data_IF_291243657169
#
_entry.id   IF_291243657169
#
_cell.length_a   1.000
_cell.length_b   1.000
_cell.length_c   1.000
_cell.angle_alpha   90.00
_cell.angle_beta   90.00
_cell.angle_gamma   90.00
#
_symmetry.space_group_name_H-M   'P 1'
#
loop_
_entity.id
_entity.type
_entity.pdbx_description
1 polymer ?
#
# COMPACT_ATOMS: atom_id res chain seq x y z
N UNK A 1 -4.28 -17.15 -7.69
CA UNK A 1 -3.32 -16.76 -8.43
C UNK A 1 -1.87 -17.61 -8.48
N UNK A 2 -0.72 -18.23 -7.41
CA UNK A 2 -0.23 -19.26 -8.17
C UNK A 2 -0.41 -20.46 -9.02
N UNK A 3 -1.63 -20.94 -8.52
CA UNK A 3 -2.41 -21.99 -9.44
C UNK A 3 -2.74 -21.36 -11.00
N UNK A 4 -2.96 -20.28 -10.67
CA UNK A 4 -3.28 -19.53 -12.40
C UNK A 4 -2.14 -19.14 -13.32
N UNK A 5 -1.52 -18.94 -12.61
CA UNK A 5 0.42 -19.01 -12.94
C UNK A 5 0.76 -20.34 -13.94
N UNK A 6 0.58 -21.01 -12.89
CA UNK A 6 1.29 -22.69 -13.38
C UNK A 6 0.21 -23.05 -14.30
N UNK A 7 -0.96 -22.75 -14.70
CA UNK A 7 -1.73 -23.42 -15.41
C UNK A 7 -1.95 -22.43 -16.89
N UNK A 8 -1.33 -21.50 -17.37
CA UNK A 8 -1.24 -20.22 -18.17
C UNK A 8 0.21 -20.14 -18.85
N UNK A 9 1.17 -20.57 -18.30
CA UNK A 9 2.50 -20.09 -18.67
C UNK A 9 3.08 -20.37 -19.82
N UNK A 10 2.52 -21.44 -20.80
CA UNK A 10 2.46 -21.20 -22.11
C UNK A 10 2.00 -20.73 -23.63
N UNK A 11 0.40 -20.11 -22.84
CA UNK A 11 -0.40 -19.32 -23.50
C UNK A 11 -0.48 -17.77 -23.91
N UNK A 12 0.30 -17.07 -23.14
CA UNK A 12 0.12 -15.59 -22.68
C UNK A 12 1.00 -14.29 -23.54
N UNK A 13 0.98 -13.21 -23.78
CA UNK A 13 2.08 -12.12 -24.28
C UNK A 13 2.59 -11.87 -22.69
N UNK A 14 4.69 -11.59 -23.45
CA UNK A 14 5.53 -11.32 -22.08
C UNK A 14 4.46 -9.78 -21.16
N UNK A 15 3.71 -9.31 -21.78
CA UNK A 15 3.21 -7.94 -21.04
C UNK A 15 2.11 -8.90 -19.98
N UNK A 16 1.38 -9.62 -20.30
CA UNK A 16 0.19 -10.22 -19.70
C UNK A 16 0.85 -10.96 -18.77
N UNK A 17 1.51 -11.90 -18.97
CA UNK A 17 2.81 -12.47 -17.72
C UNK A 17 3.42 -11.40 -16.65
N UNK A 18 3.83 -10.63 -17.21
CA UNK A 18 4.40 -9.82 -16.16
C UNK A 18 3.68 -8.75 -15.38
N UNK A 19 2.04 -8.78 -15.89
CA UNK A 19 1.48 -8.02 -14.79
C UNK A 19 0.77 -9.04 -13.40
N UNK A 20 0.30 -10.73 -14.53
CA UNK A 20 0.33 -11.58 -13.33
C UNK A 20 1.18 -11.79 -12.59
N UNK A 21 3.01 -11.82 -12.75
CA UNK A 21 3.95 -12.03 -11.73
C UNK A 21 3.72 -10.80 -10.89
N UNK A 22 3.96 -9.28 -11.17
CA UNK A 22 3.89 -8.34 -10.40
C UNK A 22 2.89 -8.58 -9.31
N UNK A 23 1.36 -8.62 -9.93
CA UNK A 23 0.36 -9.26 -8.82
C UNK A 23 0.51 -10.46 -7.82
N UNK A 24 1.01 -11.48 -8.66
CA UNK A 24 1.43 -12.72 -7.30
C UNK A 24 2.19 -12.06 -6.28
N UNK A 25 3.17 -11.21 -6.76
CA UNK A 25 4.42 -11.23 -5.85
C UNK A 25 3.65 -9.69 -4.65
N UNK A 26 3.06 -9.19 -5.25
CA UNK A 26 2.55 -7.76 -4.55
C UNK A 26 1.72 -8.40 -3.38
N UNK A 27 0.74 -9.75 -4.04
CA UNK A 27 0.12 -10.75 -2.87
C UNK A 27 0.74 -11.32 -1.49
N UNK A 28 1.62 -12.09 -2.14
CA UNK A 28 2.55 -12.46 -1.22
C UNK A 28 3.44 -11.14 -0.55
N UNK A 29 3.53 -10.19 -0.99
CA UNK A 29 4.05 -9.13 0.52
C UNK A 29 2.91 -8.66 1.36
N UNK A 30 1.51 -8.56 0.67
CA UNK A 30 0.44 -8.38 1.86
C UNK A 30 0.66 -8.84 2.54
N UNK A 31 0.21 -10.46 2.06
CA UNK A 31 0.02 -11.76 3.23
C UNK A 31 0.84 -11.65 3.98
N UNK A 32 2.20 -11.42 3.67
CA UNK A 32 3.28 -11.62 5.19
C UNK A 32 3.05 -10.10 5.44
N UNK A 33 2.53 -9.01 4.87
CA UNK A 33 2.45 -7.43 5.99
C UNK A 33 1.44 -7.78 7.26
N UNK A 34 -0.14 -8.69 6.37
CA UNK A 34 -1.19 -8.65 7.33
C UNK A 34 -0.67 -9.91 8.94
N UNK A 35 0.37 -10.61 8.27
CA UNK A 35 0.39 -11.67 9.23
C UNK A 35 1.46 -10.93 10.33
N UNK A 36 2.07 -10.13 10.26
CA UNK A 36 3.44 -9.41 10.91
C UNK A 36 2.84 -8.24 12.15
N UNK A 37 1.45 -7.98 12.16
CA UNK A 37 0.43 -7.55 13.02
C UNK A 37 0.22 -8.50 14.48
N UNK A 38 0.11 -9.67 13.67
CA UNK A 38 -0.47 -10.83 14.34
C UNK A 38 0.66 -11.06 15.43
N UNK A 39 1.84 -10.51 15.12
CA UNK A 39 2.88 -11.66 15.51
C UNK A 39 2.85 -10.81 17.09
N UNK A 40 3.19 -11.27 18.38
CA UNK A 40 3.37 -10.46 19.87
C UNK A 40 5.05 -9.72 20.15
N UNK A 41 5.70 -9.66 19.07
CA UNK A 41 6.56 -9.06 18.80
C UNK A 41 6.56 -7.52 18.16
N UNK A 42 5.91 -7.62 17.55
CA UNK A 42 5.54 -6.45 16.71
C UNK A 42 4.66 -5.30 17.46
N UNK A 43 3.27 -6.26 18.57
CA UNK A 43 3.15 -5.17 19.16
C UNK A 43 3.92 -4.90 20.75
N UNK A 44 4.75 -5.91 20.89
CA UNK A 44 6.27 -4.98 21.93
C UNK A 44 6.27 -3.91 21.42
N UNK A 45 6.81 -3.94 19.99
CA UNK A 45 7.92 -3.12 19.21
C UNK A 45 7.01 -1.77 19.49
N UNK A 46 5.65 -1.67 19.03
CA UNK A 46 5.25 -0.41 18.89
C UNK A 46 4.72 -0.07 20.44
N UNK A 47 4.54 -0.82 21.53
CA UNK A 47 4.47 -0.85 22.55
C UNK A 47 5.12 0.16 23.28
N UNK A 48 6.40 -0.33 22.99
CA UNK A 48 8.26 0.06 23.11
C UNK A 48 8.35 1.37 22.49
N UNK A 49 7.98 1.63 21.51
CA UNK A 49 8.21 3.05 20.23
C UNK A 49 6.49 4.28 20.83
N UNK A 50 6.13 3.64 21.24
CA UNK A 50 5.04 4.81 21.61
C UNK A 50 5.40 5.31 23.20
N UNK A 51 5.92 4.63 24.01
CA UNK A 51 5.97 4.67 25.25
C UNK A 51 7.52 5.57 25.18
N UNK A 52 8.60 4.47 24.75
CA UNK A 52 9.75 5.69 25.05
C UNK A 52 10.57 6.63 23.87
N UNK A 53 10.16 5.79 22.27
CA UNK A 53 11.03 6.70 21.49
C UNK A 53 9.84 7.71 21.20
N UNK A 54 8.81 7.92 20.90
CA UNK A 54 7.81 8.95 21.07
C UNK A 54 7.91 10.28 21.51
N UNK A 55 8.54 11.01 20.95
CA UNK A 55 9.22 13.06 21.46
C UNK A 55 8.01 14.03 21.63
N UNK A 56 6.78 13.43 22.16
CA UNK A 56 6.03 13.79 22.79
C UNK A 56 6.50 13.80 24.60
N UNK A 57 6.42 12.55 24.80
CA UNK A 57 7.35 12.66 26.36
C UNK A 57 8.45 13.06 26.61
N UNK A 58 9.58 13.77 25.73
CA UNK A 58 10.42 14.37 25.51
C UNK A 58 10.08 15.90 25.38
N UNK A 59 9.01 16.31 25.23
CA UNK A 59 8.59 17.86 24.99
C UNK A 59 9.05 18.91 25.47
N UNK A 60 8.86 18.33 26.86
CA UNK A 60 8.95 19.30 28.20
C UNK A 60 10.57 19.56 29.01
N UNK A 61 11.59 18.72 28.69
CA UNK A 61 12.83 18.64 28.60
C UNK A 61 13.59 19.94 28.68
N UNK A 62 13.20 20.23 26.90
CA UNK A 62 14.12 21.70 26.47
C UNK A 62 13.32 22.32 25.64
N UNK A 63 13.95 23.84 25.73
CA UNK A 63 13.09 24.48 24.20
C UNK A 63 13.79 24.05 22.92
N UNK A 64 15.07 23.11 22.58
CA UNK A 64 15.34 22.88 21.61
C UNK A 64 14.84 20.97 21.51
N UNK A 65 14.21 20.94 22.53
CA UNK A 65 13.15 19.46 22.33
C UNK A 65 12.23 19.73 21.85
N UNK A 66 11.26 20.68 22.07
CA UNK A 66 9.79 21.11 21.58
C UNK A 66 10.07 21.72 20.65
N UNK A 67 11.37 22.38 19.49
CA UNK A 67 11.30 23.12 18.42
C UNK A 67 11.75 21.46 17.72
N UNK A 68 12.65 20.84 17.84
CA UNK A 68 12.70 19.45 17.38
C UNK A 68 11.39 18.37 16.85
N UNK A 69 10.39 18.45 18.15
CA UNK A 69 8.91 17.72 18.36
C UNK A 69 8.44 18.45 16.94
N UNK A 70 8.16 19.70 17.06
CA UNK A 70 7.50 20.41 15.72
C UNK A 70 7.73 19.78 14.52
N UNK A 71 8.78 20.03 14.49
CA UNK A 71 10.10 20.05 12.86
C UNK A 71 9.30 18.14 12.75
N UNK A 72 9.77 17.62 13.05
CA UNK A 72 9.42 15.83 13.07
C UNK A 72 8.11 16.01 12.96
N UNK A 73 7.25 16.44 13.64
CA UNK A 73 5.31 16.29 13.43
C UNK A 73 5.49 17.01 12.24
N UNK A 74 5.68 18.12 11.55
CA UNK A 74 5.54 18.45 10.46
C UNK A 74 6.07 17.91 9.28
N UNK A 75 6.82 17.17 9.57
CA UNK A 75 7.40 16.62 8.37
C UNK A 75 6.82 15.04 8.45
N UNK A 76 6.54 14.58 9.83
CA UNK A 76 5.81 13.17 9.41
C UNK A 76 4.11 13.52 8.64
N UNK A 77 3.89 14.78 9.21
CA UNK A 77 2.02 14.89 8.36
C UNK A 77 2.19 15.48 6.94
N UNK A 78 3.27 16.05 6.27
CA UNK A 78 3.58 16.31 4.97
C UNK A 78 3.95 15.15 4.41
N UNK A 79 4.80 14.02 4.99
CA UNK A 79 5.03 12.56 4.12
C UNK A 79 3.60 12.12 4.04
N UNK A 80 2.82 11.71 5.20
CA UNK A 80 1.61 11.47 5.25
C UNK A 80 0.53 11.61 4.44
N UNK A 81 0.41 13.09 3.94
CA UNK A 81 -0.33 13.34 3.27
C UNK A 81 0.24 13.32 1.31
N UNK A 82 1.56 13.11 1.36
CA UNK A 82 2.18 12.73 0.53
C UNK A 82 2.28 11.19 -0.32
N UNK A 83 2.42 10.08 1.05
CA UNK A 83 2.07 8.95 0.91
C UNK A 83 1.05 8.45 0.24
N UNK A 84 -0.57 9.27 1.21
CA UNK A 84 -1.89 8.70 1.17
C UNK A 84 -2.14 8.77 -0.56
N UNK A 85 -1.71 10.33 -0.71
CA UNK A 85 -2.13 10.91 -2.16
C UNK A 85 -1.53 10.11 -3.21
N UNK A 86 0.07 9.91 -3.32
CA UNK A 86 0.35 8.37 -4.20
C UNK A 86 -0.30 7.33 -4.48
N UNK A 87 -1.23 6.89 -3.54
CA UNK A 87 -1.64 6.00 -3.17
C UNK A 87 -2.80 5.75 -3.84
N UNK A 88 -3.88 6.98 -3.19
CA UNK A 88 -4.82 6.90 -4.01
C UNK A 88 -4.68 7.46 -5.61
N UNK A 89 -3.74 8.22 -6.09
CA UNK A 89 -3.46 8.22 -7.21
C UNK A 89 -3.08 7.13 -8.21
N UNK A 90 -2.26 6.00 -7.65
CA UNK A 90 -1.80 4.75 -8.43
C UNK A 90 -3.01 3.99 -8.30
N UNK A 91 -4.17 4.01 -6.92
CA UNK A 91 -5.14 2.66 -6.89
C UNK A 91 -5.58 3.86 -8.03
N UNK A 92 -6.48 4.62 -8.34
CA UNK A 92 -7.37 5.33 -9.60
C UNK A 92 -7.09 4.73 -10.97
N UNK A 93 -5.82 4.84 -11.51
CA UNK A 93 -5.06 4.39 -12.35
C UNK A 93 -5.37 3.40 -12.67
N UNK A 94 -4.95 1.94 -11.64
CA UNK A 94 -4.89 0.80 -12.04
C UNK A 94 -5.95 0.21 -12.44
N UNK A 95 -6.89 0.63 -11.71
CA UNK A 95 -8.32 0.51 -11.80
C UNK A 95 -9.29 1.12 -12.93
N UNK A 96 -8.55 1.91 -13.76
CA UNK A 96 -9.39 3.04 -14.46
C UNK A 96 -8.51 2.36 -15.92
N UNK A 97 -7.60 1.81 -15.79
CA UNK A 97 -7.07 1.82 -17.49
C UNK A 97 -8.08 0.55 -17.71
N UNK A 98 -7.69 -0.56 -17.33
CA UNK A 98 -8.81 -1.70 -17.40
C UNK A 98 -10.14 -1.07 -17.99
N UNK A 99 -11.09 -0.28 -17.18
CA UNK A 99 -12.18 0.44 -17.62
C UNK A 99 -12.02 1.01 -18.93
N UNK A 100 -11.19 1.93 -19.34
CA UNK A 100 -10.90 2.60 -20.39
C UNK A 100 -10.68 1.39 -21.43
N UNK A 101 -10.16 0.93 -21.11
CA UNK A 101 -9.98 -0.34 -22.16
C UNK A 101 -11.09 -0.91 -22.58
N UNK A 102 -11.68 -1.61 -21.26
CA UNK A 102 -13.24 -2.41 -21.98
C UNK A 102 -14.10 -1.27 -22.38
N UNK A 103 -13.97 0.29 -22.28
CA UNK A 103 -15.00 1.54 -22.93
C UNK A 103 -14.98 1.05 -24.27
N UNK A 104 -13.53 1.55 -24.86
CA UNK A 104 -12.86 1.73 -26.17
C UNK A 104 -13.43 0.33 -27.17
N UNK A 105 -13.12 -0.54 -26.58
CA UNK A 105 -13.73 -1.99 -26.83
C UNK A 105 -14.65 -2.01 -27.48
N UNK A 106 -15.86 -1.66 -26.78
CA UNK A 106 -17.12 -1.67 -26.97
C UNK A 106 -18.20 -2.61 -25.88
N UNK A 107 -16.97 -2.94 -24.98
CA UNK A 107 -17.96 -3.96 -23.98
C UNK A 107 -19.16 -3.52 -23.17
N UNK A 108 -19.30 -2.48 -23.03
CA UNK A 108 -20.58 -1.36 -22.63
C UNK A 108 -21.59 -0.59 -23.93
N UNK A 109 -21.48 -1.23 -24.92
CA UNK A 109 -22.58 -0.59 -26.03
C UNK A 109 -23.03 -1.95 -25.98
N UNK A 110 -24.46 -1.35 -26.56
CA UNK A 110 -25.43 -2.64 -26.19
C UNK A 110 -25.48 -4.18 -28.07
N UNK A 111 -24.79 -4.11 -28.69
CA UNK A 111 -24.15 -4.73 -29.41
C UNK A 111 -22.96 -5.41 -29.21
N UNK A 112 -22.50 -6.09 -28.43
CA UNK A 112 -21.30 -6.45 -27.89
C UNK A 112 -20.62 -7.59 -28.68
N UNK A 113 -19.19 -7.27 -29.49
CA UNK A 113 -18.66 -7.93 -30.19
C UNK A 113 -18.40 -10.05 -30.08
N UNK A 114 -18.96 -10.33 -30.69
CA UNK A 114 -18.81 -11.51 -30.54
C UNK A 114 -17.07 -12.34 -30.14
N UNK A 115 -16.26 -12.24 -30.52
CA UNK A 115 -15.16 -11.77 -29.75
C UNK A 115 -14.19 -11.42 -28.58
N UNK A 116 -15.47 -10.32 -27.78
CA UNK A 116 -15.22 -9.34 -26.94
C UNK A 116 -14.93 -10.18 -25.45
N UNK A 117 -13.76 -10.00 -24.54
CA UNK A 117 -13.50 -10.87 -23.71
C UNK A 117 -13.23 -9.44 -22.74
N UNK A 118 -14.38 -9.49 -21.33
CA UNK A 118 -13.58 -8.00 -20.66
C UNK A 118 -12.20 -8.21 -19.97
N UNK A 119 -11.35 -7.46 -20.50
CA UNK A 119 -9.91 -7.27 -19.32
C UNK A 119 -10.56 -6.87 -18.16
N UNK A 120 -9.79 -7.14 -17.22
CA UNK A 120 -9.50 -7.40 -15.01
C UNK A 120 -8.47 -6.51 -15.15
N UNK A 121 -8.44 -5.87 -14.27
CA UNK A 121 -6.92 -5.06 -13.50
C UNK A 121 -6.30 -6.12 -12.83
N UNK A 122 -7.22 -7.42 -12.21
CA UNK A 122 -6.68 -8.79 -11.23
C UNK A 122 -7.33 -9.88 -12.49
N UNK A 123 -6.23 -10.43 -12.52
CA UNK A 123 -6.79 -11.95 -13.45
C UNK A 123 -6.85 -12.85 -12.43
N UNK A 124 -8.20 -13.23 -12.45
CA UNK A 124 -8.32 -14.57 -11.80
C UNK A 124 -9.26 -15.48 -12.17
N UNK A 125 -8.57 -16.80 -11.94
CA UNK A 125 -9.79 -17.93 -12.21
C UNK A 125 -10.76 -18.57 -11.42
N UNK A 126 -11.79 -18.72 -12.19
CA UNK A 126 -13.33 -18.64 -11.46
C UNK A 126 -13.64 -19.56 -11.87
N UNK A 127 -14.33 -20.21 -11.05
CA UNK A 127 -14.70 -21.90 -12.03
C UNK A 127 -16.14 -21.49 -12.75
N UNK A 128 -16.42 -20.02 -12.99
CA UNK A 128 -17.38 -19.87 -13.69
C UNK A 128 -17.20 -19.36 -14.85
N UNK A 129 -17.88 -19.38 -16.53
CA UNK A 129 -17.89 -18.51 -17.21
C UNK A 129 -18.17 -16.50 -17.37
N UNK A 130 -17.26 -15.93 -16.88
CA UNK A 130 -17.33 -14.65 -16.60
C UNK A 130 -17.27 -13.98 -17.71
N UNK A 131 -16.52 -14.57 -18.75
CA UNK A 131 -16.27 -13.90 -19.96
C UNK A 131 -16.95 -13.12 -20.96
N UNK A 132 -18.70 -12.90 -20.93
CA UNK A 132 -19.74 -13.03 -21.63
C UNK A 132 -20.96 -12.06 -20.42
N UNK A 133 -20.81 -12.11 -19.45
CA UNK A 133 -22.00 -11.58 -18.56
C UNK A 133 -21.57 -10.47 -17.92
N UNK A 134 -22.39 -9.37 -18.65
CA UNK A 134 -21.86 -8.04 -17.52
C UNK A 134 -21.96 -8.31 -16.42
N UNK A 135 -23.14 -8.43 -15.69
CA UNK A 135 -23.50 -8.85 -14.54
C UNK A 135 -22.33 -9.68 -13.54
N UNK A 136 -21.91 -10.57 -13.92
CA UNK A 136 -20.77 -11.29 -13.51
C UNK A 136 -19.58 -10.51 -13.30
N UNK A 137 -19.25 -9.83 -14.79
CA UNK A 137 -18.37 -8.93 -14.78
C UNK A 137 -18.14 -7.45 -14.04
N UNK A 138 -19.32 -7.20 -13.24
CA UNK A 138 -19.49 -5.89 -12.22
C UNK A 138 -19.38 -6.61 -11.03
N UNK A 139 -19.85 -7.44 -10.63
CA UNK A 139 -19.54 -8.28 -9.16
C UNK A 139 -18.39 -8.62 -8.66
N UNK A 140 -17.58 -9.11 -10.30
CA UNK A 140 -16.33 -9.58 -9.97
C UNK A 140 -15.24 -8.16 -9.44
N UNK A 141 -15.72 -7.16 -10.87
CA UNK A 141 -14.94 -5.46 -10.85
C UNK A 141 -15.02 -4.98 -9.18
N UNK A 142 -16.13 -5.39 -8.85
CA UNK A 142 -16.40 -4.45 -6.91
C UNK A 142 -15.24 -5.52 -6.08
N UNK A 143 -15.94 -6.82 -6.22
CA UNK A 143 -15.04 -7.68 -5.19
C UNK A 143 -13.85 -7.43 -5.71
N UNK A 144 -12.73 -7.35 -6.88
CA UNK A 144 -11.60 -6.70 -7.21
C UNK A 144 -11.00 -5.06 -6.89
N UNK A 145 -11.87 -4.80 -6.79
CA UNK A 145 -11.61 -3.46 -6.16
C UNK A 145 -11.62 -3.35 -4.70
N UNK A 146 -12.35 -4.18 -4.09
CA UNK A 146 -12.84 -4.02 -2.45
C UNK A 146 -11.21 -4.71 -1.96
N UNK A 147 -11.21 -5.76 -2.54
CA UNK A 147 -9.60 -6.28 -2.35
C UNK A 147 -8.27 -5.68 -2.46
N UNK A 148 -8.24 -4.89 -3.66
CA UNK A 148 -7.19 -4.15 -3.88
C UNK A 148 -6.99 -2.82 -3.00
N UNK A 149 -8.29 -2.48 -2.55
CA UNK A 149 -8.38 -1.23 -1.89
C UNK A 149 -7.35 -1.92 -0.38
N UNK A 150 -8.06 -3.08 0.34
CA UNK A 150 -7.69 -3.59 1.80
C UNK A 150 -6.28 -3.76 1.33
N UNK A 151 -5.23 -4.04 -0.23
CA UNK A 151 -3.98 -4.26 -0.21
C UNK A 151 -3.57 -2.87 -0.06
N UNK A 152 -3.85 -1.66 -0.74
CA UNK A 152 -3.12 -0.32 -0.93
C UNK A 152 -3.14 0.13 0.28
N UNK A 153 -4.25 0.15 1.29
CA UNK A 153 -4.30 0.69 2.68
C UNK A 153 -3.23 0.10 3.19
N UNK A 154 -3.00 -1.86 3.45
CA UNK A 154 -2.51 -2.35 4.20
C UNK A 154 -0.73 -1.60 3.81
N UNK A 155 -0.25 -1.22 2.91
CA UNK A 155 0.67 -1.51 1.94
C UNK A 155 1.27 0.27 2.79
N UNK A 156 0.03 1.12 2.67
CA UNK A 156 0.12 2.26 3.11
C UNK A 156 0.57 2.86 3.97
N UNK A 157 -0.30 2.01 4.82
CA UNK A 157 -0.40 1.99 6.76
C UNK A 157 1.52 1.26 7.42
N UNK A 158 1.67 0.48 6.90
CA UNK A 158 2.64 0.18 7.18
C UNK A 158 4.09 0.39 6.90
N UNK A 159 4.20 1.13 5.53
CA UNK A 159 5.41 1.73 5.17
C UNK A 159 5.40 3.45 5.95
N UNK A 160 3.85 4.08 6.15
CA UNK A 160 3.94 5.13 6.86
C UNK A 160 4.20 5.25 8.20
N UNK A 161 3.70 3.86 9.27
CA UNK A 161 4.21 3.91 10.36
C UNK A 161 5.74 2.99 10.53
N UNK A 162 6.76 2.75 9.66
CA UNK A 162 7.62 2.57 9.43
C UNK A 162 8.66 3.95 9.51
N UNK A 163 8.16 4.97 8.00
CA UNK A 163 9.08 6.19 8.20
C UNK A 163 8.55 6.40 9.46
N UNK A 164 7.25 7.04 10.13
CA UNK A 164 6.92 8.00 11.27
C UNK A 164 8.32 7.36 12.16
N UNK A 165 8.48 5.71 12.17
CA UNK A 165 9.46 5.40 13.17
C UNK A 165 11.10 6.20 13.12
N UNK A 166 11.24 6.23 12.00
CA UNK A 166 12.77 6.59 11.81
C UNK A 166 13.28 8.42 12.08
N UNK A 167 11.56 8.83 11.75
CA UNK A 167 11.58 10.46 11.57
C UNK A 167 11.42 10.16 13.53
N UNK A 168 10.72 9.77 14.18
CA UNK A 168 11.18 10.10 15.83
C UNK A 168 12.38 9.34 15.99
N UNK A 169 13.09 8.42 15.49
CA UNK A 169 14.02 8.11 16.03
C UNK A 169 15.32 9.13 15.77
N UNK A 170 15.08 9.60 14.51
CA UNK A 170 15.80 10.53 13.84
C UNK A 170 15.97 11.80 15.06
N UNK A 171 14.86 12.36 15.15
CA UNK A 171 14.42 13.83 15.70
C UNK A 171 15.40 13.11 17.37
N UNK A 172 15.29 11.97 18.11
CA UNK A 172 16.07 11.90 19.15
C UNK A 172 17.26 11.90 19.38
N UNK A 173 17.96 11.17 18.07
CA UNK A 173 19.18 11.71 18.07
C UNK A 173 19.48 12.45 17.98
N UNK A 174 18.99 14.01 16.94
CA UNK A 174 19.52 15.31 17.03
C UNK A 174 19.53 15.91 18.06
N UNK A 175 18.44 15.43 19.33
CA UNK A 175 18.58 16.12 20.45
C UNK A 175 19.74 15.17 21.68
N UNK A 176 19.75 13.97 21.13
CA UNK A 176 21.15 13.82 21.85
C UNK A 176 22.40 14.53 21.96
N UNK A 177 22.51 14.25 20.46
CA UNK A 177 23.78 15.22 19.96
C UNK A 177 23.97 16.93 20.47
N UNK A 178 22.72 17.33 20.57
CA UNK A 178 22.74 18.73 20.87
C UNK A 178 22.77 18.65 22.54
N UNK A 179 22.30 17.77 23.07
CA UNK A 179 22.68 17.94 25.19
C UNK A 179 24.04 17.31 24.76
N UNK A 180 24.87 16.55 24.44
CA UNK A 180 26.21 16.35 24.27
C UNK A 180 27.31 17.54 24.04
N UNK A 181 26.81 18.27 23.09
CA UNK A 181 27.87 19.47 22.74
C UNK A 181 27.74 20.50 23.73
N UNK A 182 26.11 20.97 24.17
CA UNK A 182 25.87 21.45 25.34
C UNK A 182 26.07 21.34 26.38
N UNK A 183 26.48 19.90 26.84
CA UNK A 183 27.19 19.39 28.50
C UNK A 183 28.52 19.62 28.69
N UNK A 184 29.20 19.70 27.23
CA UNK A 184 30.60 20.41 26.95
C UNK A 184 31.03 21.57 27.44
N UNK A 185 30.15 22.42 27.82
CA UNK A 185 30.43 23.96 27.91
C UNK A 185 29.85 24.30 29.71
N UNK A 186 30.91 24.85 29.94
CA UNK A 186 31.51 25.00 31.31
C UNK A 186 29.90 26.34 31.29
#
# INVERSE_FOLDING_TARGET
>A
MVAFVRNHINVWSFFEMGKVYINTFMCTVYTTRQFIPLTASYGRLIGQFIKEVHLFHHQHHSEYAKKMYLYVHKVSYMFTIFSVSIMLWGYVLYYSIPLYNNWVGGGYSGRMPANFSYEYAIDYEVPFDYSRSLSVHIMLFFFTMYSGFGCCVCFCVNDLLLSLQMFHLWGNLKILIHNLENFLQP
#
